data_IF_320826186212
#
_entry.id   IF_320826186212
#
_cell.length_a   1.000
_cell.length_b   1.000
_cell.length_c   1.000
_cell.angle_alpha   90.00
_cell.angle_beta   90.00
_cell.angle_gamma   90.00
#
_symmetry.space_group_name_H-M   'P 1'
#
loop_
_entity.id
_entity.type
_entity.pdbx_description
1 polymer ?
#
# COMPACT_ATOMS: atom_id res chain seq x y z
N UNK A 1 27.57 -15.73 15.37
CA UNK A 1 26.61 -15.44 14.20
C UNK A 1 26.57 -14.41 13.73
N UNK A 2 26.89 -14.17 12.56
CA UNK A 2 26.99 -12.63 11.77
C UNK A 2 25.63 -12.48 10.78
N UNK A 3 25.35 -11.84 11.37
CA UNK A 3 24.09 -11.00 10.86
C UNK A 3 24.25 -10.91 9.96
N UNK A 4 23.85 -11.16 8.45
CA UNK A 4 23.74 -10.58 7.00
C UNK A 4 22.99 -9.91 7.06
N UNK A 5 23.42 -8.59 6.99
CA UNK A 5 23.02 -7.22 6.98
C UNK A 5 22.84 -7.16 5.36
N UNK A 6 21.91 -7.41 4.34
CA UNK A 6 21.37 -7.76 3.54
C UNK A 6 21.39 -6.20 2.85
N UNK A 7 21.99 -5.24 2.44
CA UNK A 7 21.97 -4.38 1.73
C UNK A 7 20.64 -4.22 1.01
N UNK A 8 19.73 -3.76 1.47
CA UNK A 8 18.01 -3.96 0.51
C UNK A 8 19.11 -3.19 -0.73
N UNK A 9 18.11 -4.13 -1.78
CA UNK A 9 18.64 -3.57 -3.05
C UNK A 9 18.03 -2.12 -3.33
N UNK A 10 18.62 -0.84 -4.02
CA UNK A 10 17.91 0.41 -4.25
C UNK A 10 16.84 -0.08 -4.83
N UNK A 11 16.39 -1.15 -5.50
CA UNK A 11 14.90 -1.11 -6.12
C UNK A 11 13.87 -1.89 -5.13
N UNK A 12 14.33 -2.61 -3.82
CA UNK A 12 13.36 -2.75 -2.58
C UNK A 12 13.18 -1.23 -1.78
N UNK A 13 14.01 -0.39 -2.01
CA UNK A 13 13.43 0.88 -1.24
C UNK A 13 12.70 1.57 -2.18
N UNK A 14 12.73 1.55 -3.54
CA UNK A 14 12.07 2.42 -4.14
C UNK A 14 10.11 1.54 -4.35
N UNK A 15 10.10 0.43 -4.10
CA UNK A 15 8.85 -0.64 -4.31
C UNK A 15 8.15 -0.45 -2.81
N UNK A 16 8.91 -0.42 -1.93
CA UNK A 16 8.61 -0.09 -0.41
C UNK A 16 7.59 1.47 -0.34
N UNK A 17 8.81 2.96 -0.57
CA UNK A 17 8.87 4.22 -1.14
C UNK A 17 7.61 4.13 -1.49
N UNK A 18 7.08 3.72 -2.80
CA UNK A 18 5.66 3.88 -3.83
C UNK A 18 4.44 2.93 -2.62
N UNK A 19 4.81 1.73 -1.98
CA UNK A 19 3.81 1.75 -1.47
C UNK A 19 3.37 2.32 -0.47
N UNK A 20 4.18 2.92 0.27
CA UNK A 20 3.44 3.57 1.67
C UNK A 20 3.93 5.10 1.01
N UNK A 21 3.58 5.59 -0.07
CA UNK A 21 3.24 6.97 -1.38
C UNK A 21 1.79 6.30 -1.34
N UNK A 22 1.28 5.80 -1.97
CA UNK A 22 0.38 5.00 -2.09
C UNK A 22 -0.81 4.85 -0.87
N UNK A 23 -0.08 4.49 0.33
CA UNK A 23 -0.98 4.24 1.59
C UNK A 23 -1.42 5.64 2.25
N UNK A 24 -0.23 6.72 1.96
CA UNK A 24 -0.72 7.69 2.31
C UNK A 24 -1.46 8.54 1.37
N UNK A 25 -1.81 8.10 0.18
CA UNK A 25 -3.00 8.65 -0.61
C UNK A 25 -3.93 7.75 -0.10
N UNK A 26 -4.43 6.76 0.51
CA UNK A 26 -5.53 6.34 1.49
C UNK A 26 -5.78 6.64 2.46
N UNK A 27 -4.94 6.98 3.57
CA UNK A 27 -5.14 7.85 4.47
C UNK A 27 -5.92 8.99 4.49
N UNK A 28 -5.36 10.12 3.67
CA UNK A 28 -5.70 10.96 3.64
C UNK A 28 -7.30 10.65 2.50
N UNK A 29 -7.59 10.17 1.91
CA UNK A 29 -9.13 9.82 0.85
C UNK A 29 -10.01 9.45 2.50
N UNK A 30 -9.02 8.74 3.31
CA UNK A 30 -10.24 8.17 4.59
C UNK A 30 -10.30 9.23 5.73
N UNK A 31 -9.21 10.13 5.39
CA UNK A 31 -9.45 11.39 6.37
C UNK A 31 -10.51 12.23 6.02
N UNK A 32 -10.89 12.18 4.91
CA UNK A 32 -11.74 13.20 4.45
C UNK A 32 -13.25 13.08 4.02
N UNK A 33 -13.31 11.63 3.53
CA UNK A 33 -14.70 10.86 3.61
C UNK A 33 -14.99 10.02 4.87
N UNK A 34 -15.17 10.59 5.93
CA UNK A 34 -15.09 9.72 7.43
C UNK A 34 -16.08 9.05 7.37
N UNK A 35 -17.60 9.12 6.95
CA UNK A 35 -18.35 8.75 6.86
C UNK A 35 -18.55 7.67 5.82
N UNK A 36 -18.12 7.28 4.88
CA UNK A 36 -17.95 7.02 4.01
C UNK A 36 -17.77 5.61 4.39
N UNK A 37 -18.41 3.67 4.03
CA UNK A 37 -18.02 2.88 3.52
C UNK A 37 -16.47 2.56 3.19
N UNK A 38 -15.84 3.08 1.93
CA UNK A 38 -15.15 3.00 1.58
C UNK A 38 -13.87 3.58 2.14
N UNK A 39 -14.14 4.84 2.93
CA UNK A 39 -12.90 5.25 3.78
C UNK A 39 -12.76 4.22 4.94
N UNK A 40 -13.52 3.61 5.61
CA UNK A 40 -13.25 2.30 5.95
C UNK A 40 -12.47 1.27 5.91
N UNK A 41 -12.69 1.00 4.53
CA UNK A 41 -11.86 0.01 3.85
C UNK A 41 -10.34 0.72 3.62
N UNK A 42 -10.26 1.94 3.06
CA UNK A 42 -8.77 2.59 3.17
C UNK A 42 -8.53 2.43 3.96
N UNK A 43 -8.83 2.72 5.48
CA UNK A 43 -8.36 2.56 6.92
C UNK A 43 -7.59 1.24 7.35
N UNK A 44 -8.57 0.32 7.05
CA UNK A 44 -8.05 -1.28 7.11
C UNK A 44 -6.35 -1.69 5.72
N UNK A 45 -6.67 -1.09 4.85
CA UNK A 45 -5.65 -1.34 3.44
C UNK A 45 -4.11 -0.60 4.52
N UNK A 46 -4.54 0.41 4.68
CA UNK A 46 -3.38 1.70 5.75
C UNK A 46 -3.08 1.08 6.51
N UNK A 47 -3.44 0.17 7.76
CA UNK A 47 -3.04 -0.44 8.69
C UNK A 47 -1.75 -1.61 8.15
N UNK A 48 -2.39 -2.39 7.33
CA UNK A 48 -1.34 -3.66 6.36
C UNK A 48 -0.14 -3.05 5.53
N UNK A 49 -0.37 -2.03 5.56
CA UNK A 49 1.01 -1.06 4.82
C UNK A 49 1.87 -0.30 5.90
N UNK A 50 1.01 0.25 7.11
CA UNK A 50 1.90 0.93 7.95
C UNK A 50 3.15 -0.19 8.58
N UNK A 51 3.03 -1.08 8.87
CA UNK A 51 4.05 -2.15 9.21
C UNK A 51 5.62 -2.28 8.16
N UNK A 52 5.27 -1.19 6.96
CA UNK A 52 6.27 -0.98 5.68
C UNK A 52 6.86 -0.21 6.46
N UNK A 53 6.32 0.79 7.43
CA UNK A 53 7.18 2.00 7.85
C UNK A 53 6.60 3.35 8.05
N UNK A 54 6.78 4.48 8.39
CA UNK A 54 6.46 5.49 8.89
C UNK A 54 5.41 5.82 7.64
N UNK A 55 4.29 6.39 7.37
CA UNK A 55 3.35 7.12 6.35
C UNK A 55 4.36 8.57 6.43
N UNK A 56 4.92 8.78 4.71
CA UNK A 56 4.73 9.96 4.38
C UNK A 56 3.77 11.39 3.93
N UNK A 57 4.04 12.28 4.19
CA UNK A 57 3.10 13.04 4.00
C UNK A 57 2.05 12.86 2.80
N UNK A 58 0.92 12.84 2.81
CA UNK A 58 0.08 12.36 1.75
C UNK A 58 0.84 14.21 0.45
N UNK A 59 0.19 13.43 -0.87
CA UNK A 59 0.11 14.56 -1.71
C UNK A 59 -0.91 14.96 -2.69
N UNK A 60 -1.64 14.08 -1.80
CA UNK A 60 -3.41 14.13 -2.42
C UNK A 60 -4.38 12.77 -2.00
N UNK A 61 -5.00 12.79 -3.07
CA UNK A 61 -5.97 11.54 -2.40
C UNK A 61 -6.89 10.61 -3.79
N UNK A 62 -6.58 9.91 -4.39
CA UNK A 62 -6.83 8.94 -5.27
C UNK A 62 -8.20 8.45 -4.89
N UNK A 63 -8.79 8.67 -6.00
CA UNK A 63 -9.93 7.94 -6.33
C UNK A 63 -9.94 6.15 -5.60
N UNK A 64 -10.97 5.60 -4.40
CA UNK A 64 -10.52 4.12 -4.07
C UNK A 64 -10.64 3.44 -5.72
N UNK A 65 -11.07 3.72 -6.75
CA UNK A 65 -11.27 3.21 -8.12
C UNK A 65 -9.79 2.75 -8.54
N UNK A 66 -9.57 4.43 -8.84
CA UNK A 66 -7.50 4.96 -9.38
C UNK A 66 -6.69 3.93 -8.47
N UNK A 67 -7.03 3.83 -7.02
CA UNK A 67 -6.13 3.42 -6.04
C UNK A 67 -5.36 2.32 -6.14
N UNK A 68 -7.50 1.49 -6.36
CA UNK A 68 -6.90 -0.21 -6.84
C UNK A 68 -6.36 -0.84 -7.87
N UNK A 69 -6.52 0.46 -8.83
CA UNK A 69 -5.84 0.08 -10.26
C UNK A 69 -4.14 0.61 -9.44
N UNK A 70 -3.75 1.61 -8.97
CA UNK A 70 -2.65 2.03 -8.69
C UNK A 70 -1.61 0.55 -8.03
N UNK A 71 -2.62 0.12 -6.95
CA UNK A 71 -2.13 -1.04 -6.13
C UNK A 71 -2.04 -2.41 -6.99
N UNK A 72 -2.81 -2.35 -7.82
CA UNK A 72 -2.84 -3.58 -8.73
C UNK A 72 -1.49 -3.80 -9.79
N UNK A 73 -1.36 -2.62 -10.26
CA UNK A 73 0.00 -1.67 -10.98
C UNK A 73 1.35 -2.55 -10.44
N UNK A 74 1.82 -1.88 -9.05
CA UNK A 74 2.21 -1.61 -7.71
C UNK A 74 2.52 -3.19 -7.64
N UNK A 75 1.17 -4.13 -7.34
CA UNK A 75 1.38 -5.81 -7.03
C UNK A 75 2.62 -6.32 -8.43
N UNK A 76 1.77 -5.96 -9.48
CA UNK A 76 2.48 -6.56 -10.85
C UNK A 76 4.22 -6.24 -10.85
N UNK A 77 4.48 -5.62 -10.19
CA UNK A 77 5.70 -4.77 -10.20
C UNK A 77 6.59 -5.57 -9.15
N UNK A 78 5.83 -5.55 -7.98
CA UNK A 78 6.59 -6.59 -6.91
C UNK A 78 6.96 -7.75 -6.97
N UNK A 79 5.62 -8.45 -7.80
CA UNK A 79 6.04 -9.76 -8.45
C UNK A 79 7.23 -10.07 -9.43
N UNK A 80 7.00 -9.35 -10.25
CA UNK A 80 8.23 -9.07 -11.53
C UNK A 80 9.46 -8.96 -10.57
N UNK A 81 10.15 -7.94 -9.67
CA UNK A 81 10.93 -8.13 -8.82
C UNK A 81 11.63 -8.78 -8.02
N UNK A 82 10.63 -9.80 -7.78
CA UNK A 82 10.92 -10.46 -6.12
C UNK A 82 10.40 -10.34 -4.80
N UNK A 83 9.96 -9.29 -4.77
CA UNK A 83 9.56 -8.51 -4.02
C UNK A 83 8.16 -9.08 -3.10
N UNK A 84 8.18 -10.21 -2.93
CA UNK A 84 6.98 -11.11 -2.81
C UNK A 84 6.35 -10.61 -0.87
N UNK A 85 7.24 -10.43 -0.40
CA UNK A 85 7.05 -9.60 0.79
C UNK A 85 6.39 -8.43 1.07
N UNK A 86 6.55 -7.48 -0.27
CA UNK A 86 5.67 -6.30 -0.32
C UNK A 86 4.49 -6.92 -1.03
N UNK A 87 4.82 -7.76 -2.03
CA UNK A 87 3.61 -7.87 -3.28
C UNK A 87 2.67 -8.57 -2.17
N UNK A 88 2.63 -9.23 -1.28
CA UNK A 88 1.64 -9.96 -0.43
C UNK A 88 0.87 -9.07 0.30
N UNK A 89 1.84 -7.82 1.14
CA UNK A 89 1.30 -6.66 1.31
C UNK A 89 0.32 -6.13 0.92
N UNK A 90 0.35 -5.57 -0.66
CA UNK A 90 -0.29 -4.80 -1.35
C UNK A 90 -1.33 -5.71 -1.95
N UNK A 91 -1.61 -6.93 -2.04
CA UNK A 91 -2.17 -7.84 -2.30
C UNK A 91 -3.60 -7.80 -1.24
N UNK A 92 -2.70 -8.08 0.00
CA UNK A 92 -4.03 -7.29 1.64
C UNK A 92 -4.55 -6.36 1.08
N UNK A 93 -3.44 -5.04 1.07
CA UNK A 93 -4.52 -3.89 0.98
C UNK A 93 -5.66 -4.05 -0.20
N UNK A 94 -5.29 -4.36 -1.67
CA UNK A 94 -6.00 -4.69 -2.57
C UNK A 94 -7.54 -4.95 -2.30
N UNK A 95 -7.37 -6.58 -1.54
CA UNK A 95 -8.71 -7.06 -1.02
C UNK A 95 -9.49 -6.96 -0.24
N UNK A 96 -8.73 -5.50 0.88
CA UNK A 96 -9.70 -4.68 1.51
C UNK A 96 -10.17 -3.58 0.78
N UNK A 97 -9.57 -3.21 -0.53
CA UNK A 97 -10.87 -2.14 -0.70
C UNK A 97 -11.78 -3.16 -2.10
N UNK A 98 -11.30 -3.99 -2.47
CA UNK A 98 -11.66 -4.83 -3.68
C UNK A 98 -13.05 -5.56 -3.27
N UNK A 99 -13.02 -5.79 -1.71
CA UNK A 99 -13.89 -6.46 -0.86
C UNK A 99 -15.43 -6.12 -1.46
N UNK A 100 -15.91 -6.93 -2.65
CA UNK A 100 -17.20 -7.03 -3.49
C UNK A 100 -18.11 -8.12 -2.61
N UNK A 101 -19.16 -7.77 -1.88
CA UNK A 101 -19.84 -8.23 -1.08
C UNK A 101 -19.43 -8.98 0.69
N UNK A 102 -20.00 -7.61 1.43
CA UNK A 102 -20.76 -8.00 2.37
C UNK A 102 -22.11 -7.05 2.81
#
# INVERSE_FOLDING_TARGET
MSEYFIPSDPSDFDVRARALRWAAGLAAFAKEESDDPRARRARRAVARLAALGPLPAASGYPDPDEAARLGAALYADCCAAGRYRIAHMVNAALADLTEVWA
#
